data_IF_215909321046
#
_entry.id   IF_215909321046
#
_cell.length_a   1.000
_cell.length_b   1.000
_cell.length_c   1.000
_cell.angle_alpha   90.00
_cell.angle_beta   90.00
_cell.angle_gamma   90.00
#
_symmetry.space_group_name_H-M   'P 1'
#
loop_
_entity.id
_entity.type
_entity.pdbx_description
1 polymer ?
#
# COMPACT_ATOMS: atom_id res chain seq x y z
N UNK A 1 4.49 38.04 1.90
CA UNK A 1 2.93 37.91 2.55
C UNK A 1 2.50 37.06 3.28
N UNK A 2 2.33 36.71 4.81
CA UNK A 2 1.03 36.46 5.66
C UNK A 2 1.58 37.54 6.55
N UNK A 3 0.44 38.34 6.50
CA UNK A 3 -0.26 39.31 7.95
C UNK A 3 -0.80 38.53 8.84
N UNK A 4 -0.40 39.04 9.79
CA UNK A 4 -0.34 39.05 11.21
C UNK A 4 -2.18 39.23 11.35
N UNK A 5 -2.47 38.06 11.14
CA UNK A 5 -4.24 37.57 11.93
C UNK A 5 -2.77 37.73 13.80
N UNK A 6 -4.09 38.16 14.24
CA UNK A 6 -3.29 38.07 15.74
C UNK A 6 -4.16 37.06 16.68
N UNK A 7 -3.55 35.95 16.47
CA UNK A 7 -3.53 34.97 17.42
C UNK A 7 -2.65 35.48 18.33
N UNK A 8 -4.07 35.25 19.73
CA UNK A 8 -3.56 35.59 20.82
C UNK A 8 -2.10 34.67 21.55
N UNK A 9 -1.41 35.55 22.49
CA UNK A 9 -0.36 35.00 22.89
C UNK A 9 -0.59 33.78 24.19
N UNK A 10 -1.75 33.58 24.95
CA UNK A 10 -2.19 32.60 25.22
C UNK A 10 -2.44 30.92 24.41
N UNK A 11 -3.21 31.18 22.99
CA UNK A 11 -3.48 30.11 21.98
C UNK A 11 -2.34 29.63 21.58
N UNK A 12 -1.50 30.35 21.24
CA UNK A 12 0.27 29.76 20.84
C UNK A 12 0.81 28.81 22.04
N UNK A 13 0.80 30.00 23.25
CA UNK A 13 1.25 28.85 24.31
C UNK A 13 0.45 27.44 24.52
N UNK A 14 -1.10 27.70 24.63
CA UNK A 14 -2.02 26.61 25.19
C UNK A 14 -1.77 25.26 23.21
N UNK A 15 -1.70 25.84 22.26
CA UNK A 15 -0.96 24.78 21.05
C UNK A 15 0.63 24.22 21.32
N UNK A 16 1.29 25.34 22.12
CA UNK A 16 3.08 23.99 22.15
C UNK A 16 2.43 23.28 23.56
N UNK A 17 1.52 23.62 24.48
CA UNK A 17 1.39 22.69 25.65
C UNK A 17 0.48 21.35 24.70
N UNK A 18 -0.19 21.83 23.97
CA UNK A 18 -1.02 20.54 23.25
C UNK A 18 -0.20 20.11 22.43
N UNK A 19 0.66 20.23 21.74
CA UNK A 19 1.65 19.36 20.86
C UNK A 19 2.88 18.48 21.81
N UNK A 20 2.82 19.47 22.79
CA UNK A 20 4.20 19.03 23.85
C UNK A 20 3.55 17.53 24.67
N UNK A 21 2.31 17.38 24.40
CA UNK A 21 2.09 15.93 25.60
C UNK A 21 1.96 14.84 24.26
N UNK A 22 2.92 14.00 24.14
CA UNK A 22 3.16 13.10 23.48
C UNK A 22 2.17 11.83 23.80
N UNK A 23 1.55 11.95 22.90
CA UNK A 23 0.70 10.51 23.24
C UNK A 23 1.08 9.59 22.53
N UNK A 24 1.05 8.33 22.99
CA UNK A 24 1.69 7.00 21.94
C UNK A 24 0.90 5.93 21.59
N UNK A 25 0.12 5.96 20.52
CA UNK A 25 -1.19 4.83 20.46
C UNK A 25 -0.45 3.61 19.58
N UNK A 26 -0.29 2.61 20.24
CA UNK A 26 -0.47 1.41 19.90
C UNK A 26 -1.54 0.54 19.08
N UNK A 27 -1.56 0.72 17.49
CA UNK A 27 -2.72 -0.06 16.56
C UNK A 27 -2.13 -1.42 16.13
N UNK A 28 -3.24 -2.30 16.58
CA UNK A 28 -2.64 -3.51 15.49
C UNK A 28 -3.18 -3.66 14.35
N UNK A 29 -2.67 -3.65 12.91
CA UNK A 29 -2.85 -3.39 11.45
C UNK A 29 -2.90 -4.89 11.16
N UNK A 30 -3.69 -5.30 10.32
CA UNK A 30 -3.47 -6.68 9.39
C UNK A 30 -2.77 -6.20 8.61
N UNK A 31 -2.19 -6.89 7.78
CA UNK A 31 -1.40 -6.52 6.74
C UNK A 31 -0.92 -7.43 6.09
N UNK A 32 -0.70 -7.54 4.20
CA UNK A 32 -0.25 -8.40 3.39
C UNK A 32 0.59 -8.31 2.43
N UNK A 33 1.86 -9.18 3.00
CA UNK A 33 3.14 -9.23 2.20
C UNK A 33 3.82 -9.75 1.36
N UNK A 34 4.22 -9.39 0.72
CA UNK A 34 4.32 -10.37 -0.46
C UNK A 34 4.74 -10.32 -1.66
N UNK A 35 5.49 -10.67 -2.48
CA UNK A 35 5.93 -10.92 -4.11
C UNK A 35 5.11 -11.03 -5.14
N UNK A 36 4.71 -10.33 -5.86
CA UNK A 36 3.58 -10.39 -6.88
C UNK A 36 3.86 -11.53 -7.85
N UNK A 37 3.00 -12.95 -7.86
CA UNK A 37 3.17 -14.12 -8.90
C UNK A 37 2.15 -13.91 -10.18
N UNK A 38 0.91 -12.95 -10.02
CA UNK A 38 -0.23 -12.81 -10.84
C UNK A 38 -0.94 -11.60 -10.44
N UNK A 39 -1.16 -10.65 -11.67
CA UNK A 39 -1.89 -9.66 -11.17
C UNK A 39 -2.83 -9.84 -12.57
N UNK A 40 -3.95 -10.08 -12.70
CA UNK A 40 -6.08 -9.91 -13.10
C UNK A 40 -6.38 -8.71 -13.09
N UNK A 41 -7.14 -8.27 -14.00
CA UNK A 41 -7.86 -7.13 -13.55
C UNK A 41 -8.75 -7.78 -14.37
N UNK A 42 -10.20 -7.83 -13.51
CA UNK A 42 -11.71 -8.59 -13.99
C UNK A 42 -11.93 -6.98 -14.62
N UNK A 43 -12.16 -6.44 -15.82
CA UNK A 43 -13.03 -5.18 -16.38
C UNK A 43 -14.68 -6.11 -16.64
N UNK A 44 -15.48 -5.53 -15.82
CA UNK A 44 -16.90 -5.75 -16.59
C UNK A 44 -17.51 -4.53 -17.46
N UNK A 45 -18.09 -4.88 -18.74
CA UNK A 45 -19.00 -4.32 -19.34
C UNK A 45 -20.02 -3.58 -18.29
N UNK A 46 -20.14 -2.36 -18.70
CA UNK A 46 -21.50 -1.45 -18.20
C UNK A 46 -22.56 -1.65 -18.89
N UNK A 47 -23.55 -1.94 -17.63
CA UNK A 47 -24.88 -2.10 -18.02
C UNK A 47 -25.45 -1.06 -18.99
N UNK A 48 -24.89 0.06 -19.04
CA UNK A 48 -25.70 1.16 -19.54
C UNK A 48 -24.99 1.41 -20.80
N UNK A 49 -23.94 0.94 -21.35
CA UNK A 49 -23.63 1.16 -23.26
C UNK A 49 -22.92 2.18 -23.38
N UNK A 50 -21.99 2.71 -21.60
CA UNK A 50 -21.25 3.71 -21.96
C UNK A 50 -19.72 2.74 -22.13
N UNK A 51 -19.16 4.06 -23.01
CA UNK A 51 -17.19 3.62 -23.44
C UNK A 51 -16.41 3.44 -21.89
N UNK A 52 -17.58 2.99 -21.15
CA UNK A 52 -16.15 3.48 -19.88
C UNK A 52 -16.38 1.43 -19.35
N UNK A 53 -14.85 1.21 -19.59
CA UNK A 53 -14.37 -0.10 -18.92
C UNK A 53 -14.73 0.31 -17.31
N UNK A 54 -15.53 -0.48 -16.74
CA UNK A 54 -16.04 -0.14 -15.17
C UNK A 54 -15.21 -1.77 -14.56
N UNK A 55 -14.24 -1.14 -14.16
CA UNK A 55 -13.22 -2.85 -13.36
C UNK A 55 -14.09 -3.02 -12.05
N UNK A 56 -14.26 -4.41 -12.18
CA UNK A 56 -14.95 -5.09 -11.55
C UNK A 56 -14.58 -5.35 -9.76
N UNK A 57 -13.49 -5.91 -10.00
CA UNK A 57 -12.23 -6.86 -8.67
C UNK A 57 -11.07 -7.32 -9.47
N UNK A 58 -10.10 -6.92 -8.96
CA UNK A 58 -8.25 -7.21 -9.17
C UNK A 58 -7.97 -8.25 -8.31
N UNK A 59 -7.65 -9.03 -9.16
CA UNK A 59 -7.38 -10.86 -8.91
C UNK A 59 -5.36 -10.71 -8.79
N UNK A 60 -4.92 -10.95 -6.76
CA UNK A 60 -4.05 -10.63 -6.96
C UNK A 60 -3.25 -11.80 -6.30
N UNK A 61 -2.28 -12.60 -6.52
CA UNK A 61 -1.57 -13.89 -6.52
C UNK A 61 -0.54 -12.98 -5.47
N UNK A 62 -0.34 -13.46 -4.76
CA UNK A 62 0.70 -13.01 -3.49
C UNK A 62 1.94 -14.60 -2.69
N UNK A 63 3.02 -14.70 -2.91
CA UNK A 63 4.00 -15.79 -2.66
C UNK A 63 5.20 -15.09 -1.30
N UNK A 64 4.76 -15.66 -0.62
CA UNK A 64 6.21 -15.52 0.69
C UNK A 64 6.63 -17.22 0.40
N UNK A 65 7.44 -16.48 1.77
CA UNK A 65 8.46 -17.94 1.80
C UNK A 65 8.10 -19.52 2.21
N UNK A 66 6.69 -18.76 3.14
CA UNK A 66 6.03 -20.14 3.42
C UNK A 66 4.59 -20.64 2.92
N UNK A 67 4.61 -19.82 1.89
CA UNK A 67 3.33 -20.32 0.67
C UNK A 67 2.95 -18.59 -0.06
N UNK A 68 1.92 -19.27 -0.75
CA UNK A 68 0.95 -18.31 -1.84
C UNK A 68 -0.48 -18.50 -1.25
N UNK A 69 -0.90 -17.02 -1.60
CA UNK A 69 -2.10 -16.30 -1.70
C UNK A 69 -2.59 -15.92 -2.53
N UNK A 70 -3.80 -16.47 -3.26
CA UNK A 70 -4.46 -15.44 -4.42
C UNK A 70 -5.39 -14.08 -3.49
N UNK A 71 -5.74 -13.19 -3.40
CA UNK A 71 -6.77 -12.35 -2.85
C UNK A 71 -7.30 -11.63 -3.99
N UNK A 72 -9.03 -11.10 -3.74
CA UNK A 72 -9.71 -10.69 -4.44
C UNK A 72 -9.94 -9.84 -3.83
N UNK A 73 -9.33 -8.48 -4.94
CA UNK A 73 -8.95 -6.93 -3.93
C UNK A 73 -10.25 -5.98 -4.78
N UNK A 74 -10.68 -5.11 -3.80
CA UNK A 74 -11.97 -4.12 -4.57
C UNK A 74 -11.11 -3.63 -5.56
N UNK A 75 -12.08 -3.32 -6.19
CA UNK A 75 -11.96 -1.87 -7.37
C UNK A 75 -11.07 -0.81 -7.51
N UNK A 76 -11.19 -0.18 -5.99
CA UNK A 76 -10.97 1.28 -5.19
C UNK A 76 -9.57 0.65 -5.16
N UNK A 77 -8.47 -0.17 -4.66
CA UNK A 77 -7.04 -0.83 -4.97
C UNK A 77 -6.40 -0.67 -6.20
N UNK A 78 -7.27 -1.50 -7.10
CA UNK A 78 -6.62 -1.11 -8.79
C UNK A 78 -6.13 0.30 -8.94
N UNK A 79 -6.58 1.25 -8.15
CA UNK A 79 -6.14 2.82 -8.56
C UNK A 79 -5.45 2.86 -7.99
N UNK A 80 -5.10 2.54 -6.81
CA UNK A 80 -3.52 1.87 -6.08
C UNK A 80 -2.50 1.55 -6.62
N UNK A 81 -3.11 0.40 -7.23
CA UNK A 81 -1.74 -0.80 -7.44
C UNK A 81 -1.16 0.19 -8.80
N UNK A 82 -2.05 0.45 -9.87
CA UNK A 82 -1.54 1.46 -10.57
C UNK A 82 -1.02 2.97 -10.70
N UNK A 83 -1.23 3.44 -9.75
CA UNK A 83 -0.59 4.78 -9.01
C UNK A 83 1.06 4.15 -9.04
N UNK A 84 1.22 3.17 -7.91
CA UNK A 84 2.58 2.28 -7.45
C UNK A 84 3.09 1.98 -8.58
N UNK A 85 2.43 1.83 -9.59
CA UNK A 85 3.50 1.18 -10.35
C UNK A 85 3.67 -0.32 -10.49
N UNK A 86 2.69 -1.11 -9.64
CA UNK A 86 2.78 -1.93 -9.49
C UNK A 86 3.08 -3.63 -10.47
N UNK A 87 3.97 -3.95 -10.64
CA UNK A 87 4.51 -5.22 -11.19
C UNK A 87 4.59 -6.61 -10.88
N UNK A 88 4.41 -7.79 -12.03
CA UNK A 88 4.81 -9.19 -11.33
C UNK A 88 6.30 -9.44 -11.06
N UNK A 89 6.60 -9.67 -10.12
CA UNK A 89 7.89 -9.67 -9.26
C UNK A 89 8.13 -8.59 -8.10
N UNK A 90 7.53 -7.61 -8.39
CA UNK A 90 7.34 -6.86 -6.74
C UNK A 90 6.79 -7.05 -5.58
N UNK A 91 7.46 -6.61 -4.67
CA UNK A 91 7.26 -7.16 -3.65
C UNK A 91 6.25 -6.40 -2.87
N UNK A 92 5.10 -6.14 -2.11
CA UNK A 92 4.38 -5.27 -2.28
C UNK A 92 3.63 -5.49 -0.75
N UNK A 93 3.34 -4.64 -0.06
CA UNK A 93 2.12 -3.91 1.27
C UNK A 93 1.02 -3.70 1.18
N UNK A 94 0.24 -4.69 1.76
CA UNK A 94 -1.22 -4.09 1.24
C UNK A 94 -1.94 -4.17 2.80
N UNK A 95 -2.40 -3.02 3.40
CA UNK A 95 -3.30 -2.68 4.60
C UNK A 95 -4.30 -3.69 4.72
N UNK A 96 -5.17 -4.42 5.50
CA UNK A 96 -6.09 -5.22 5.06
C UNK A 96 -7.29 -4.12 5.14
N UNK A 97 -7.10 -2.88 5.90
CA UNK A 97 -8.41 -2.19 6.33
C UNK A 97 -8.47 -1.08 5.51
N UNK A 98 -7.40 -0.06 4.75
CA UNK A 98 -7.37 0.90 4.44
C UNK A 98 -7.67 0.37 2.88
N UNK A 99 -7.25 -0.78 2.59
CA UNK A 99 -6.51 -0.86 1.19
C UNK A 99 -5.69 0.18 0.52
N UNK A 100 -4.93 0.25 1.39
CA UNK A 100 -3.43 1.33 0.98
C UNK A 100 -2.24 0.11 0.40
N UNK A 101 -2.14 0.14 -0.44
CA UNK A 101 -0.98 -0.27 -1.63
C UNK A 101 0.28 0.34 -1.37
N UNK A 102 1.54 -0.22 -0.67
CA UNK A 102 2.58 0.18 -0.91
C UNK A 102 3.75 -0.32 -1.86
N UNK A 103 4.76 -0.18 -2.87
CA UNK A 103 5.24 -0.82 -3.27
C UNK A 103 6.62 -0.85 -2.26
N UNK A 104 7.59 -2.16 -2.16
CA UNK A 104 9.04 -1.88 -1.49
C UNK A 104 9.42 -1.82 -1.67
N UNK A 105 9.71 -2.79 -3.05
CA UNK A 105 10.58 -2.84 -4.14
C UNK A 105 10.39 -4.05 -4.93
N UNK A 106 11.58 -4.47 -5.77
CA UNK A 106 11.63 -5.12 -6.73
C UNK A 106 11.98 -6.72 -6.14
N UNK A 107 11.55 -8.03 -6.40
CA UNK A 107 11.77 -9.33 -6.08
C UNK A 107 13.53 -9.88 -6.48
N UNK A 108 14.61 -10.31 -5.65
CA UNK A 108 15.55 -10.39 -6.09
C UNK A 108 15.10 -11.70 -6.89
N UNK A 109 14.80 -12.59 -7.13
CA UNK A 109 14.30 -13.46 -7.84
C UNK A 109 14.31 -13.14 -9.54
N UNK A 110 13.94 -11.90 -9.64
CA UNK A 110 13.57 -11.23 -10.73
C UNK A 110 14.09 -9.85 -11.23
N UNK A 111 15.53 -10.04 -10.62
CA UNK A 111 16.64 -9.24 -10.69
C UNK A 111 17.90 -9.95 -12.34
N UNK A 112 17.05 -9.75 -13.54
CA UNK A 112 18.20 -10.03 -14.66
C UNK A 112 19.10 -9.32 -14.55
N UNK A 113 20.17 -9.87 -14.83
CA UNK A 113 21.65 -9.42 -14.85
C UNK A 113 21.61 -8.17 -15.78
N UNK A 114 20.82 -7.94 -16.72
CA UNK A 114 21.20 -6.49 -17.34
C UNK A 114 19.93 -5.20 -16.92
N UNK A 115 19.07 -5.34 -16.01
CA UNK A 115 18.59 -3.92 -15.46
C UNK A 115 19.52 -2.63 -15.12
N UNK A 116 19.83 -2.00 -16.09
CA UNK A 116 20.39 -0.52 -15.51
C UNK A 116 19.71 -0.21 -14.40
N UNK A 117 18.16 -0.15 -14.34
CA UNK A 117 17.37 0.31 -13.63
C UNK A 117 17.72 0.64 -11.90
N UNK A 118 17.88 1.54 -11.05
CA UNK A 118 18.18 1.94 -9.86
C UNK A 118 16.97 1.54 -8.75
N UNK A 119 16.62 -0.01 -8.95
CA UNK A 119 15.80 -0.32 -8.09
C UNK A 119 16.28 -1.03 -6.77
N UNK A 120 15.33 -1.06 -5.82
CA UNK A 120 15.84 -1.13 -4.90
C UNK A 120 15.30 -2.74 -4.71
N UNK A 121 16.02 -3.69 -5.02
CA UNK A 121 15.87 -5.27 -4.74
C UNK A 121 15.91 -5.67 -3.35
N UNK A 122 14.89 -6.18 -3.18
CA UNK A 122 14.38 -6.80 -1.69
C UNK A 122 14.09 -8.08 -1.96
N UNK A 123 14.37 -9.25 -0.81
CA UNK A 123 14.30 -10.26 -0.75
C UNK A 123 12.54 -10.45 -0.70
N UNK A 124 12.14 -11.66 -1.08
CA UNK A 124 10.64 -12.44 -0.56
C UNK A 124 10.34 -11.95 1.12
N UNK A 125 9.70 -11.42 1.19
CA UNK A 125 8.68 -11.84 2.67
C UNK A 125 8.82 -13.16 3.88
N UNK A 126 9.94 -13.03 4.48
CA UNK A 126 9.54 -14.02 5.31
C UNK A 126 8.31 -13.89 6.39
N UNK A 127 7.95 -15.32 6.34
CA UNK A 127 6.84 -15.76 6.91
C UNK A 127 5.37 -15.78 6.05
N UNK A 128 4.27 -15.52 6.88
CA UNK A 128 3.54 -15.86 6.26
C UNK A 128 2.27 -14.93 5.16
N UNK A 129 1.99 -14.91 4.49
CA UNK A 129 1.77 -13.43 3.21
C UNK A 129 0.74 -12.66 4.20
N UNK A 130 -0.51 -13.20 5.25
CA UNK A 130 -1.15 -12.43 6.16
C UNK A 130 -0.81 -12.28 7.34
N UNK A 131 -0.10 -10.85 8.12
CA UNK A 131 0.72 -10.88 9.22
C UNK A 131 -0.73 -9.86 9.80
N UNK A 132 -0.16 -9.72 11.63
CA UNK A 132 -0.56 -8.23 12.02
C UNK A 132 1.06 -7.60 13.00
N UNK A 133 0.46 -6.45 12.50
CA UNK A 133 1.98 -5.94 12.42
C UNK A 133 1.29 -4.53 13.85
N UNK A 134 2.02 -4.67 14.65
CA UNK A 134 1.83 -3.79 15.19
C UNK A 134 2.38 -1.91 15.26
N UNK A 135 1.62 -1.04 14.59
CA UNK A 135 2.24 0.09 14.48
C UNK A 135 1.91 0.98 15.50
N UNK A 136 2.79 1.47 15.79
CA UNK A 136 3.35 3.11 16.83
C UNK A 136 3.06 3.82 16.64
N UNK A 137 1.82 5.19 16.33
CA UNK A 137 1.73 6.25 16.55
C UNK A 137 1.77 7.45 17.45
#
# INVERSE_FOLDING_TARGET
EVFSSEVKKTEVLMEHFRRAIGLRIRESKEVYEGEVTELTVEETEDPLGGYGRTVSHVVIGLKSTKGTKTLRLDPTIHDSLTKEGVSIGDVIYIEANSGAVKRVGRSDSYATEFDLEAEEYVPIPKGDVHKKKEVVQ
#
